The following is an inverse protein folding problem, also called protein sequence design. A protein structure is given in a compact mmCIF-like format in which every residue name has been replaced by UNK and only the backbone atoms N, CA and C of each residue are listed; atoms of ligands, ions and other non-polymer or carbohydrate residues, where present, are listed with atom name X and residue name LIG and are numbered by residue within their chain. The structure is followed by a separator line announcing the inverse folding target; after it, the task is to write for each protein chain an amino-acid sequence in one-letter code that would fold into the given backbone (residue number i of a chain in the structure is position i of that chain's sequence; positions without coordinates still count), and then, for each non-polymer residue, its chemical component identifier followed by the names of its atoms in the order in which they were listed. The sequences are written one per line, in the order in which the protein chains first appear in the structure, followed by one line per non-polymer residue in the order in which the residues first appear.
data_IF_423057212563
#
_entry.id   IF_423057212563
#
_cell.length_a   1.000
_cell.length_b   1.000
_cell.length_c   1.000
_cell.angle_alpha   90.00
_cell.angle_beta   90.00
_cell.angle_gamma   90.00
#
_symmetry.space_group_name_H-M   'P 1'
#
loop_
_entity.id
_entity.type
_entity.pdbx_description
1 polymer ?
#
# COMPACT_ATOMS: atom_id res chain seq x y z
N UNK A 1 64.40 -28.82 45.08
CA UNK A 1 63.88 -30.12 45.80
C UNK A 1 62.30 -29.63 46.01
N UNK A 2 61.41 -29.52 45.04
CA UNK A 2 60.30 -30.21 44.99
C UNK A 2 58.39 -29.41 45.18
N UNK A 3 58.07 -29.18 44.06
CA UNK A 3 56.48 -29.24 43.82
C UNK A 3 55.55 -28.33 45.15
N UNK A 4 54.68 -27.53 44.44
CA UNK A 4 53.24 -27.58 44.51
C UNK A 4 52.79 -26.18 44.32
N UNK A 5 52.80 -26.30 42.24
CA UNK A 5 51.42 -25.82 41.62
C UNK A 5 50.03 -25.63 42.35
N UNK A 6 49.59 -24.50 42.28
CA UNK A 6 48.11 -24.33 41.63
C UNK A 6 48.42 -22.87 40.69
N UNK A 7 47.50 -23.44 39.44
CA UNK A 7 47.43 -22.50 38.25
C UNK A 7 46.23 -21.58 38.32
N UNK A 8 46.31 -20.45 38.47
CA UNK A 8 45.67 -19.13 38.41
C UNK A 8 44.72 -19.67 37.21
N UNK A 9 43.50 -19.19 36.95
CA UNK A 9 42.43 -19.49 36.31
C UNK A 9 42.82 -19.23 35.13
N UNK A 10 42.86 -19.23 33.74
CA UNK A 10 43.05 -18.51 32.95
C UNK A 10 41.65 -18.94 31.92
N UNK A 11 40.80 -17.42 32.32
CA UNK A 11 39.48 -17.69 31.53
C UNK A 11 39.68 -16.61 30.45
N UNK A 12 39.92 -16.61 29.45
CA UNK A 12 39.85 -16.14 28.03
C UNK A 12 38.67 -16.69 27.49
N UNK A 13 37.98 -15.30 26.29
CA UNK A 13 37.12 -16.16 25.04
C UNK A 13 35.77 -16.11 25.49
N UNK A 14 34.78 -15.17 25.38
CA UNK A 14 33.53 -15.24 24.89
C UNK A 14 32.64 -13.91 25.03
N UNK A 15 33.62 -12.91 24.67
CA UNK A 15 32.49 -11.70 24.40
C UNK A 15 31.18 -12.15 23.70
N UNK A 16 29.88 -11.83 24.23
CA UNK A 16 28.81 -12.28 23.67
C UNK A 16 28.66 -11.09 22.55
N UNK A 17 29.34 -11.69 21.40
CA UNK A 17 28.39 -11.04 20.20
C UNK A 17 27.17 -11.10 19.99
N UNK A 18 25.99 -10.24 20.78
CA UNK A 18 24.55 -9.74 20.62
C UNK A 18 25.02 -8.59 19.77
N UNK A 19 24.72 -9.19 18.22
CA UNK A 19 24.70 -7.97 17.47
C UNK A 19 23.76 -8.41 15.92
N UNK A 20 22.82 -8.79 16.32
CA UNK A 20 22.01 -8.26 15.01
C UNK A 20 21.67 -9.14 14.20
N UNK A 21 20.69 -10.11 14.42
CA UNK A 21 19.72 -11.22 13.86
C UNK A 21 18.03 -10.48 13.54
N UNK A 22 18.73 -9.08 13.05
CA UNK A 22 17.13 -8.41 13.15
C UNK A 22 17.13 -7.70 11.66
N UNK A 23 18.06 -7.58 10.97
CA UNK A 23 18.72 -7.19 9.44
C UNK A 23 17.84 -7.64 8.27
N UNK A 24 17.02 -8.88 8.50
CA UNK A 24 17.22 -9.95 6.72
C UNK A 24 15.19 -9.59 6.76
N UNK A 25 14.76 -9.03 8.14
CA UNK A 25 13.45 -9.31 7.61
C UNK A 25 12.97 -7.90 7.08
N UNK A 26 13.87 -6.43 7.43
CA UNK A 26 13.16 -5.17 7.65
C UNK A 26 14.23 -5.06 5.98
N UNK A 27 15.51 -5.74 5.25
CA UNK A 27 15.84 -5.71 4.53
C UNK A 27 14.81 -6.43 2.84
N UNK A 28 14.30 -6.95 3.27
CA UNK A 28 12.99 -8.04 2.50
C UNK A 28 11.92 -7.26 2.05
N UNK A 29 11.21 -6.65 3.44
CA UNK A 29 10.63 -5.25 3.49
C UNK A 29 11.05 -4.19 2.76
N UNK A 30 12.28 -3.52 2.91
CA UNK A 30 12.60 -2.21 2.12
C UNK A 30 12.60 -2.85 0.37
N UNK A 31 12.76 -3.83 -0.09
CA UNK A 31 13.07 -4.36 -1.46
C UNK A 31 11.55 -4.64 -1.78
N UNK A 32 10.35 -5.23 -1.38
CA UNK A 32 9.13 -5.05 -1.51
C UNK A 32 8.73 -3.35 -1.76
N UNK A 33 8.91 -2.97 -1.05
CA UNK A 33 8.99 -1.23 -1.40
C UNK A 33 9.56 -1.13 -2.84
N UNK A 34 10.69 -1.01 -2.73
CA UNK A 34 11.30 -0.86 -3.77
C UNK A 34 11.04 -1.14 -5.32
N UNK A 35 10.50 -2.55 -5.27
CA UNK A 35 9.95 -3.29 -6.22
C UNK A 35 8.65 -2.64 -6.63
N UNK A 36 7.59 -1.93 -5.54
CA UNK A 36 6.38 -1.37 -5.86
C UNK A 36 6.91 -0.13 -6.69
N UNK A 37 7.78 1.03 -5.48
CA UNK A 37 7.68 1.95 -6.34
C UNK A 37 8.44 2.04 -7.95
N UNK A 38 9.01 1.22 -8.26
CA UNK A 38 10.22 1.04 -9.72
C UNK A 38 9.22 0.46 -10.56
N UNK A 39 8.34 0.06 -10.06
CA UNK A 39 7.07 -0.40 -11.18
C UNK A 39 6.50 1.33 -12.28
N UNK A 40 6.48 0.45 -13.62
CA UNK A 40 6.24 1.53 -14.57
C UNK A 40 7.48 2.38 -15.17
N UNK A 41 8.47 2.49 -14.44
CA UNK A 41 9.71 2.76 -14.92
C UNK A 41 10.20 2.24 -16.03
N UNK A 42 11.10 2.79 -16.84
CA UNK A 42 11.65 2.38 -18.18
C UNK A 42 12.54 1.22 -17.72
N UNK A 43 12.10 0.07 -18.30
CA UNK A 43 12.85 -1.56 -18.61
C UNK A 43 13.03 -1.90 -19.60
N UNK A 44 13.69 -3.07 -19.62
CA UNK A 44 14.19 -3.93 -21.09
C UNK A 44 12.81 -4.72 -21.50
N UNK A 45 12.40 -5.40 -20.44
CA UNK A 45 10.91 -6.11 -21.09
C UNK A 45 9.11 -4.91 -20.46
N UNK A 46 8.37 -6.05 -21.52
CA UNK A 46 7.19 -5.06 -21.02
C UNK A 46 6.37 -4.78 -19.86
N UNK A 47 5.57 -3.62 -19.68
CA UNK A 47 5.17 -3.47 -18.63
C UNK A 47 3.90 -4.54 -17.96
N UNK A 48 3.58 -5.27 -18.97
CA UNK A 48 2.62 -6.22 -18.55
C UNK A 48 3.42 -7.22 -17.98
N UNK A 49 4.57 -7.53 -18.81
CA UNK A 49 5.32 -9.03 -17.83
C UNK A 49 5.84 -8.36 -16.96
N UNK A 50 6.29 -7.21 -16.17
CA UNK A 50 6.83 -6.66 -15.07
C UNK A 50 5.73 -7.11 -14.17
N UNK A 51 4.24 -6.23 -14.46
CA UNK A 51 3.14 -6.53 -13.22
C UNK A 51 2.99 -7.95 -13.00
N UNK A 52 2.62 -8.67 -14.22
CA UNK A 52 2.74 -10.10 -13.94
C UNK A 52 3.81 -10.62 -12.75
N UNK A 53 4.63 -10.76 -13.19
CA UNK A 53 6.34 -10.83 -12.70
C UNK A 53 6.47 -10.20 -11.41
N UNK A 54 5.89 -9.39 -10.66
CA UNK A 54 5.69 -8.41 -9.65
C UNK A 54 4.52 -9.26 -8.58
N UNK A 55 3.20 -9.13 -9.52
CA UNK A 55 2.23 -10.00 -8.48
C UNK A 55 2.28 -11.45 -8.31
N UNK A 56 3.19 -12.03 -9.25
CA UNK A 56 3.47 -13.49 -8.36
C UNK A 56 4.51 -13.10 -7.42
N UNK A 57 5.64 -12.18 -7.56
CA UNK A 57 6.56 -12.19 -6.42
C UNK A 57 5.77 -12.01 -4.61
N UNK A 58 4.58 -10.82 -5.57
CA UNK A 58 4.11 -10.28 -3.74
C UNK A 58 3.26 -11.41 -3.42
N UNK A 59 2.56 -11.92 -4.11
CA UNK A 59 1.38 -12.93 -4.00
C UNK A 59 2.01 -14.28 -2.90
N UNK A 60 3.58 -14.57 -3.65
CA UNK A 60 4.44 -15.69 -2.39
C UNK A 60 4.77 -14.95 -1.25
N UNK A 61 5.08 -13.74 -1.05
CA UNK A 61 5.45 -13.12 0.10
C UNK A 61 4.19 -12.73 1.42
N UNK A 62 2.96 -12.66 0.51
CA UNK A 62 1.16 -12.29 1.42
C UNK A 62 1.50 -13.53 2.58
N UNK A 63 1.93 -14.61 3.15
CA UNK A 63 1.95 -14.98 3.97
C UNK A 63 2.49 -14.40 5.15
N UNK A 64 4.01 -13.58 5.29
CA UNK A 64 4.37 -13.39 6.29
C UNK A 64 4.90 -11.75 6.10
N UNK A 65 4.40 -10.88 4.81
CA UNK A 65 4.15 -9.57 4.74
C UNK A 65 3.23 -9.02 3.97
N UNK A 66 1.73 -9.68 4.38
CA UNK A 66 0.29 -8.67 3.96
C UNK A 66 0.48 -7.67 4.34
N UNK A 67 0.88 -7.18 5.16
CA UNK A 67 0.18 -5.84 6.12
C UNK A 67 1.49 -4.86 5.47
N UNK A 68 2.08 -4.98 5.65
CA UNK A 68 3.02 -4.38 4.71
C UNK A 68 3.39 -3.79 3.79
N UNK A 69 2.47 -5.25 2.54
CA UNK A 69 2.35 -5.07 0.96
C UNK A 69 1.07 -3.93 1.04
N UNK A 70 0.25 -4.15 1.96
CA UNK A 70 -1.12 -2.93 2.07
C UNK A 70 -0.89 -1.82 2.32
N UNK A 71 0.19 -1.55 3.24
CA UNK A 71 0.32 -0.39 3.71
C UNK A 71 1.38 0.14 2.74
N UNK A 72 2.06 -0.28 1.79
CA UNK A 72 2.77 0.24 0.53
C UNK A 72 1.61 0.56 -0.39
N UNK A 73 0.64 -0.49 -1.15
CA UNK A 73 -0.23 -0.05 -1.92
C UNK A 73 -1.12 0.80 -1.59
N UNK A 74 -1.67 1.40 -0.68
CA UNK A 74 -2.30 2.48 0.13
C UNK A 74 -1.52 3.88 -0.34
N UNK A 75 -0.17 3.74 0.36
CA UNK A 75 0.95 4.88 0.05
C UNK A 75 0.95 5.15 -1.53
N UNK A 76 1.33 4.15 -2.57
CA UNK A 76 0.84 4.82 -3.64
C UNK A 76 0.11 5.16 -3.78
N UNK A 77 -1.33 4.12 -3.97
CA UNK A 77 -2.33 5.02 -4.34
C UNK A 77 -2.76 6.43 -3.77
N UNK A 78 -2.23 6.85 -2.72
CA UNK A 78 -2.03 8.26 -2.12
C UNK A 78 -1.31 9.54 -2.57
N UNK A 79 0.46 8.64 -2.64
CA UNK A 79 1.11 9.41 -3.47
C UNK A 79 1.80 9.60 -4.69
N UNK A 80 1.24 8.62 -5.80
CA UNK A 80 2.14 8.51 -6.63
C UNK A 80 0.45 8.38 -7.94
N UNK A 81 -0.42 9.49 -7.88
CA UNK A 81 -1.65 9.38 -8.79
C UNK A 81 -1.23 9.28 -10.42
N UNK A 82 0.13 9.71 -10.73
CA UNK A 82 0.88 9.71 -12.01
C UNK A 82 0.68 8.38 -12.40
N UNK A 83 1.07 7.30 -11.85
CA UNK A 83 1.11 6.03 -11.99
C UNK A 83 -0.02 5.12 -12.06
N UNK A 84 -1.08 6.11 -11.57
CA UNK A 84 -2.77 5.39 -10.82
C UNK A 84 -3.32 4.05 -11.44
N UNK A 85 -3.17 3.84 -12.79
CA UNK A 85 -3.38 2.34 -13.93
C UNK A 85 -2.76 1.29 -13.73
N UNK A 86 -1.46 1.55 -13.33
CA UNK A 86 -0.37 0.69 -13.07
C UNK A 86 -0.23 -0.11 -11.64
N UNK A 87 -0.83 0.75 -10.81
CA UNK A 87 -1.62 -0.16 -9.17
C UNK A 87 -2.10 -0.92 -9.34
N UNK A 88 -3.61 0.24 -10.11
CA UNK A 88 -4.71 -0.52 -10.36
C UNK A 88 -4.79 -2.18 -11.09
N UNK A 89 -3.89 -2.10 -11.58
CA UNK A 89 -3.54 -3.36 -12.44
C UNK A 89 -3.15 -3.91 -11.61
N UNK A 90 -1.69 -3.91 -11.39
CA UNK A 90 -1.15 -4.76 -9.68
C UNK A 90 -2.40 -5.46 -8.86
N UNK A 91 -3.37 -4.36 -8.37
CA UNK A 91 -3.97 -4.55 -7.43
C UNK A 91 -4.99 -5.90 -7.96
N UNK A 92 -5.39 -5.74 -9.44
CA UNK A 92 -6.06 -6.42 -10.00
C UNK A 92 -5.84 -7.97 -9.94
N UNK A 93 -4.60 -8.22 -10.94
CA UNK A 93 -3.41 -9.24 -10.59
C UNK A 93 -3.56 -9.65 -9.44
N UNK A 94 -3.46 -9.17 -8.27
CA UNK A 94 -3.30 -9.94 -6.82
C UNK A 94 -4.89 -10.36 -6.12
N UNK A 95 -5.95 -9.88 -6.76
CA UNK A 95 -7.14 -10.22 -6.54
C UNK A 95 -7.59 -11.30 -7.34
N UNK A 96 -7.29 -11.42 -8.24
CA UNK A 96 -7.12 -12.33 -9.31
C UNK A 96 -6.97 -14.00 -8.96
N UNK A 97 -5.32 -13.57 -8.44
CA UNK A 97 -4.60 -14.88 -7.44
C UNK A 97 -5.21 -15.14 -6.09
N UNK A 98 -5.24 -13.75 -5.26
CA UNK A 98 -5.81 -13.93 -3.83
C UNK A 98 -7.12 -12.85 -3.78
N UNK A 99 -8.50 -13.35 -3.57
CA UNK A 99 -9.68 -12.59 -3.17
C UNK A 99 -9.88 -12.06 -2.23
N UNK A 100 -9.15 -13.04 -0.62
CA UNK A 100 -9.16 -12.19 0.12
C UNK A 100 -8.24 -11.29 0.27
N UNK A 101 -7.20 -11.19 -0.14
CA UNK A 101 -6.06 -9.73 -0.23
C UNK A 101 -6.54 -9.03 -0.79
N UNK A 102 -7.56 -9.15 -1.99
CA UNK A 102 -8.24 -7.87 -2.93
C UNK A 102 -9.19 -6.95 -1.86
N UNK A 103 -10.32 -8.01 -0.79
CA UNK A 103 -11.10 -7.75 0.11
C UNK A 103 -10.88 -6.95 1.22
N UNK A 104 -9.45 -7.27 1.63
CA UNK A 104 -8.48 -6.33 2.62
C UNK A 104 -8.48 -5.83 2.24
N UNK A 105 -7.91 -5.74 1.06
CA UNK A 105 -6.99 -3.91 0.58
C UNK A 105 -8.24 -3.04 -0.01
N UNK A 106 -9.45 -3.66 -0.20
CA UNK A 106 -10.67 -2.05 -0.61
C UNK A 106 -10.92 -1.70 0.41
N UNK A 107 -11.17 -2.80 1.83
CA UNK A 107 -11.10 -2.05 3.21
C UNK A 107 -9.94 -1.13 3.68
N UNK A 108 -8.66 -1.81 3.84
CA UNK A 108 -7.80 -0.77 4.10
C UNK A 108 -8.09 0.40 3.08
N UNK A 109 -8.22 0.88 2.28
CA UNK A 109 -8.29 1.80 1.33
C UNK A 109 -9.60 2.65 1.60
N UNK A 110 -10.64 1.96 2.06
CA UNK A 110 -12.01 2.84 2.78
C UNK A 110 -11.53 3.45 3.53
N UNK A 111 -11.24 2.65 4.87
CA UNK A 111 -10.48 3.14 5.91
C UNK A 111 -9.56 4.53 5.83
N UNK A 112 -8.52 4.46 4.66
CA UNK A 112 -7.66 4.84 4.51
C UNK A 112 -8.00 6.64 3.93
N UNK A 113 -9.16 6.15 3.02
CA UNK A 113 -10.25 7.83 2.62
C UNK A 113 -10.93 7.65 3.93
N UNK A 114 -11.44 7.56 5.02
CA UNK A 114 -11.97 7.99 6.27
C UNK A 114 -11.44 8.95 7.03
N UNK A 115 -10.10 8.75 7.05
CA UNK A 115 -9.09 9.18 7.74
C UNK A 115 -8.69 10.46 7.14
N UNK A 116 -8.09 10.22 5.70
CA UNK A 116 -7.91 11.37 5.06
C UNK A 116 -9.02 12.39 4.60
N UNK A 117 -10.29 12.37 4.72
CA UNK A 117 -11.43 12.89 4.84
C UNK A 117 -11.77 13.94 6.22
N UNK A 118 -11.52 13.14 7.48
CA UNK A 118 -11.86 13.48 8.64
C UNK A 118 -9.99 14.65 8.91
N UNK A 119 -9.26 14.50 8.48
CA UNK A 119 -7.76 15.07 8.15
C UNK A 119 -7.71 16.26 7.14
N UNK A 120 -8.70 17.07 6.45
CA UNK A 120 -9.24 17.28 5.58
C UNK A 120 -8.12 17.63 4.32
N UNK A 121 -7.56 16.43 4.27
CA UNK A 121 -6.61 15.89 3.18
C UNK A 121 -7.29 15.64 2.15
N UNK A 122 -8.27 17.03 1.39
CA UNK A 122 -9.72 16.34 -0.07
C UNK A 122 -8.50 16.35 -1.15
N UNK A 123 -7.53 16.64 -1.40
CA UNK A 123 -6.95 16.44 -1.98
C UNK A 123 -6.64 15.05 -2.43
N UNK A 124 -5.66 14.55 -1.56
CA UNK A 124 -5.41 13.11 -1.33
C UNK A 124 -6.55 12.39 -1.20
N UNK A 125 -7.81 12.53 -1.18
CA UNK A 125 -9.33 11.63 -0.83
C UNK A 125 -9.69 11.58 -2.01
N UNK A 126 -9.36 12.68 -3.07
CA UNK A 126 -9.41 12.43 -4.55
C UNK A 126 -8.88 11.54 -5.29
N UNK A 127 -7.46 10.91 -5.30
CA UNK A 127 -6.64 10.61 -5.41
C UNK A 127 -7.35 8.93 -4.94
N UNK A 128 -7.44 8.57 -3.50
CA UNK A 128 -7.95 7.49 -3.44
C UNK A 128 -9.08 7.25 -4.03
N UNK A 129 -10.57 8.60 -4.57
CA UNK A 129 -11.74 7.61 -5.10
C UNK A 129 -11.40 7.67 -6.15
N UNK A 130 -10.37 8.59 -7.12
CA UNK A 130 -9.94 7.67 -8.12
C UNK A 130 -9.58 6.83 -8.51
N UNK A 131 -8.34 5.87 -7.36
CA UNK A 131 -7.64 4.62 -7.11
C UNK A 131 -9.38 3.48 -7.71
N UNK A 132 -9.91 4.21 -6.21
CA UNK A 132 -11.37 3.16 -6.58
C UNK A 132 -12.00 2.87 -7.69
N UNK A 133 -12.36 4.28 -8.18
CA UNK A 133 -13.21 4.29 -9.36
C UNK A 133 -12.60 3.46 -10.39
N UNK A 134 -11.57 3.01 -10.39
CA UNK A 134 -10.68 2.40 -11.60
C UNK A 134 -10.28 0.78 -10.94
N UNK A 135 -10.49 0.76 -9.73
CA UNK A 135 -10.48 -0.62 -9.53
C UNK A 135 -11.89 -1.73 -10.16
N UNK A 136 -12.91 -1.07 -10.41
CA UNK A 136 -13.90 -1.24 -11.08
C UNK A 136 -13.48 -1.56 -12.25
N UNK A 137 -12.71 -1.26 -13.27
CA UNK A 137 -12.07 -1.35 -14.76
C UNK A 137 -11.10 -2.77 -14.54
N UNK A 138 -10.33 -2.61 -13.23
CA UNK A 138 -10.09 -4.25 -12.68
C UNK A 138 -10.47 -5.30 -12.17
N UNK A 139 -11.67 -5.38 -12.26
CA UNK A 139 -12.73 -5.96 -11.56
C UNK A 139 -12.62 -6.74 -10.15
N UNK A 140 -11.90 -5.56 -9.63
CA UNK A 140 -11.47 -5.70 -7.75
C UNK A 140 -12.80 -5.21 -7.09
N UNK A 141 -13.63 -4.49 -7.79
CA UNK A 141 -14.66 -3.34 -7.08
C UNK A 141 -16.25 -3.86 -7.88
N UNK A 142 -16.95 -4.30 -7.57
CA UNK A 142 -18.70 -3.90 -8.37
C UNK A 142 -18.94 -2.92 -8.59
N UNK A 143 -19.17 -2.81 -9.79
CA UNK A 143 -19.72 -1.20 -10.69
C UNK A 143 -21.19 -0.56 -9.63
N UNK A 144 -21.94 -1.28 -9.22
CA UNK A 144 -22.83 -0.83 -8.09
C UNK A 144 -22.61 -0.26 -7.22
N UNK A 145 -21.38 -0.87 -6.41
CA UNK A 145 -20.55 -0.53 -5.26
C UNK A 145 -20.05 1.11 -5.48
N UNK A 146 -19.60 1.35 -6.75
CA UNK A 146 -19.24 2.75 -7.12
C UNK A 146 -20.31 3.54 -7.12
N UNK A 147 -21.37 3.25 -7.92
CA UNK A 147 -22.25 4.35 -8.33
C UNK A 147 -23.03 4.24 -6.77
N UNK A 148 -23.06 3.75 -5.70
CA UNK A 148 -23.85 3.57 -4.51
C UNK A 148 -22.93 4.70 -3.58
N UNK A 149 -21.63 5.37 -3.88
CA UNK A 149 -20.74 5.81 -2.97
C UNK A 149 -21.17 6.81 -3.69
N UNK A 150 -20.99 7.20 -4.95
CA UNK A 150 -21.12 8.52 -5.63
C UNK A 150 -22.65 9.39 -5.21
N UNK A 151 -23.73 8.31 -5.34
CA UNK A 151 -24.80 8.88 -4.74
C UNK A 151 -24.67 9.35 -3.50
N UNK A 152 -24.00 8.77 -2.09
CA UNK A 152 -23.90 9.38 -1.00
C UNK A 152 -23.38 10.73 -0.95
N UNK A 153 -22.29 10.93 -2.40
CA UNK A 153 -21.46 12.31 -2.22
C UNK A 153 -22.55 13.42 -2.50
N UNK A 154 -23.08 12.99 -3.89
CA UNK A 154 -24.07 13.94 -4.39
C UNK A 154 -24.94 14.27 -2.75
N UNK A 155 -25.32 13.34 -2.35
CA UNK A 155 -26.25 13.97 -1.53
C UNK A 155 -25.79 14.73 -0.18
N UNK A 156 -24.75 14.71 0.22
CA UNK A 156 -24.11 15.71 0.85
C UNK A 156 -24.38 17.35 0.54
N UNK A 157 -24.40 17.62 -0.90
CA UNK A 157 -24.46 18.32 -1.46
C UNK A 157 -26.25 19.13 -1.58
N UNK A 158 -26.90 18.14 -1.03
CA UNK A 158 -28.45 18.19 -0.60
C UNK A 158 -28.70 18.77 0.37
N UNK A 159 -27.44 18.72 1.67
CA UNK A 159 -27.44 19.08 3.04
C UNK A 159 -27.83 20.30 3.43
N UNK A 160 -29.05 20.80 4.14
CA UNK A 160 -28.69 22.21 4.62
C UNK A 160 -27.45 22.86 5.67
N UNK A 161 -27.45 23.84 5.87
CA UNK A 161 -26.11 24.71 6.53
C UNK A 161 -24.89 23.67 6.83
N UNK A 162 -24.49 23.17 5.35
CA UNK A 162 -23.18 23.14 5.17
C UNK A 162 -22.34 24.05 4.74
N UNK A 163 -21.43 24.40 4.89
CA UNK A 163 -20.49 25.74 4.52
C UNK A 163 -19.98 25.10 3.04
N UNK A 164 -19.96 25.52 1.91
CA UNK A 164 -19.91 25.93 0.33
C UNK A 164 -18.78 25.62 0.18
N UNK A 165 -17.47 25.23 0.71
CA UNK A 165 -16.55 24.74 0.61
C UNK A 165 -15.84 23.51 1.29
N UNK A 166 -17.13 22.66 1.64
CA UNK A 166 -17.21 20.88 1.92
C UNK A 166 -17.83 20.58 0.67
N UNK A 167 -19.14 20.99 0.02
CA UNK A 167 -19.08 20.93 -1.23
C UNK A 167 -17.74 21.22 -2.45
N UNK A 168 -16.98 22.18 -2.22
CA UNK A 168 -16.17 22.24 -3.04
C UNK A 168 -15.30 21.09 -3.49
N UNK A 169 -14.53 20.03 -2.27
CA UNK A 169 -14.04 18.79 -2.63
C UNK A 169 -14.80 17.89 -3.56
N UNK A 170 -15.78 17.83 -4.18
CA UNK A 170 -16.71 17.14 -4.72
C UNK A 170 -17.21 18.13 -5.81
N UNK A 171 -16.96 19.39 -6.16
CA UNK A 171 -17.53 20.41 -6.96
C UNK A 171 -16.08 21.07 -7.68
N UNK A 172 -14.96 20.34 -7.74
CA UNK A 172 -13.60 21.08 -8.23
C UNK A 172 -13.44 20.66 -9.79
N UNK A 173 -14.49 20.14 -10.63
CA UNK A 173 -14.80 20.46 -12.03
C UNK A 173 -15.62 21.15 -13.12
N UNK A 174 -16.31 22.20 -12.06
CA UNK A 174 -17.34 23.11 -12.95
C UNK A 174 -16.77 24.08 -13.38
N UNK A 175 -15.72 24.81 -13.06
CA UNK A 175 -15.21 26.16 -13.08
C UNK A 175 -14.02 26.27 -14.02
N UNK A 176 -14.02 25.51 -14.57
CA UNK A 176 -12.76 25.79 -16.17
C UNK A 176 -13.62 26.16 -17.17
N UNK A 177 -13.75 27.31 -18.02
CA UNK A 177 -14.22 27.96 -19.02
C UNK A 177 -14.27 26.40 -20.14
#
# INVERSE_FOLDING_TARGET
MSRRRHSESENDGGQEHKRRRTSEPIEIEDRLESLICRVGEKSTSSLESNLEGLAGVLEADLPNYKNKILRILCAVARLLPEKLSVYTTLVGLLNARNYNFGGEFVEAMIRQLKETLKNNLYNEAVYLVRFLSDLVNCHVIAAPSMVAMFENFISVTLEEDVPQVGGRGCRANTYLK
#
